data_IF_816269131714
#
_entry.id   IF_816269131714
#
_cell.length_a   1.000
_cell.length_b   1.000
_cell.length_c   1.000
_cell.angle_alpha   90.00
_cell.angle_beta   90.00
_cell.angle_gamma   90.00
#
_symmetry.space_group_name_H-M   'P 1'
#
loop_
_entity.id
_entity.type
_entity.pdbx_description
1 polymer ?
#
# COMPACT_ATOMS: atom_id res chain seq x y z
N UNK A 1 16.62 30.15 -14.59
CA UNK A 1 15.34 30.15 -15.75
C UNK A 1 16.04 30.15 -16.58
N UNK A 2 16.97 30.28 -17.54
CA UNK A 2 18.13 29.69 -18.67
C UNK A 2 17.90 28.48 -18.78
N UNK A 3 18.01 27.48 -17.66
CA UNK A 3 18.43 26.01 -17.53
C UNK A 3 16.86 25.77 -17.54
N UNK A 4 16.37 26.44 -17.10
CA UNK A 4 14.99 25.77 -17.02
C UNK A 4 13.72 25.55 -18.19
N UNK A 5 13.97 26.67 -18.81
CA UNK A 5 13.95 26.91 -20.34
C UNK A 5 14.50 25.97 -21.37
N UNK A 6 15.84 26.07 -21.26
CA UNK A 6 16.66 24.81 -22.02
C UNK A 6 16.02 23.56 -21.86
N UNK A 7 15.98 23.31 -20.73
CA UNK A 7 15.67 21.73 -20.52
C UNK A 7 14.33 21.26 -20.66
N UNK A 8 13.37 22.02 -20.87
CA UNK A 8 11.79 22.39 -20.70
C UNK A 8 11.45 21.80 -22.28
N UNK A 9 12.10 21.36 -23.54
CA UNK A 9 12.10 20.74 -24.31
C UNK A 9 12.49 19.21 -24.35
N UNK A 10 13.68 19.21 -23.72
CA UNK A 10 14.22 17.69 -23.43
C UNK A 10 13.76 16.99 -22.48
N UNK A 11 12.91 17.45 -21.79
CA UNK A 11 11.97 17.09 -20.50
C UNK A 11 11.54 15.28 -21.20
N UNK A 12 10.94 15.52 -22.47
CA UNK A 12 10.21 14.42 -22.97
C UNK A 12 11.54 13.31 -23.53
N UNK A 13 12.42 13.90 -23.66
CA UNK A 13 13.53 12.74 -23.81
C UNK A 13 14.59 12.14 -23.01
N UNK A 14 14.53 12.65 -21.92
CA UNK A 14 15.12 12.52 -20.92
C UNK A 14 14.10 11.91 -20.14
N UNK A 15 12.91 11.46 -20.14
CA UNK A 15 11.79 11.03 -19.56
C UNK A 15 12.15 9.16 -20.18
N UNK A 16 12.40 9.48 -21.52
CA UNK A 16 12.74 8.37 -22.82
C UNK A 16 13.53 7.89 -22.75
N UNK A 17 14.84 8.31 -22.80
CA UNK A 17 16.10 8.04 -22.49
C UNK A 17 16.31 7.00 -20.43
N UNK A 18 15.53 7.86 -19.57
CA UNK A 18 16.02 6.99 -18.27
C UNK A 18 14.61 5.93 -18.11
N UNK A 19 13.48 5.61 -19.02
CA UNK A 19 12.60 4.41 -18.95
C UNK A 19 13.61 3.37 -19.97
N UNK A 20 14.23 3.65 -20.75
CA UNK A 20 15.17 2.94 -21.59
C UNK A 20 16.24 2.31 -21.18
N UNK A 21 17.01 3.34 -19.99
CA UNK A 21 18.19 2.82 -19.09
C UNK A 21 17.41 1.98 -18.37
N UNK A 22 16.60 2.76 -17.56
CA UNK A 22 16.15 1.53 -16.08
C UNK A 22 14.82 1.48 -16.71
N UNK A 23 14.91 0.22 -17.72
CA UNK A 23 13.35 -0.56 -17.82
C UNK A 23 12.76 -0.63 -16.31
N UNK A 24 11.76 -0.59 -16.78
CA UNK A 24 10.91 -0.91 -15.24
C UNK A 24 11.27 -2.52 -15.05
N UNK A 25 11.64 -3.05 -13.92
CA UNK A 25 11.86 -4.24 -13.42
C UNK A 25 10.77 -5.23 -14.08
N UNK A 26 10.19 -6.31 -14.97
CA UNK A 26 9.29 -6.90 -15.07
C UNK A 26 9.41 -7.06 -13.60
N UNK A 27 7.61 -6.42 -12.98
CA UNK A 27 7.52 -6.44 -11.56
C UNK A 27 7.14 -7.92 -12.01
N UNK A 28 7.86 -8.84 -11.48
CA UNK A 28 7.73 -10.47 -10.50
C UNK A 28 6.26 -10.31 -10.64
N UNK A 29 5.29 -10.66 -11.11
CA UNK A 29 3.89 -10.27 -10.83
C UNK A 29 4.11 -11.26 -10.07
N UNK A 30 4.05 -11.16 -9.02
CA UNK A 30 3.58 -11.72 -7.54
C UNK A 30 2.26 -12.77 -7.99
N UNK A 31 2.09 -13.40 -8.24
CA UNK A 31 0.38 -14.02 -8.72
C UNK A 31 -0.25 -14.17 -7.59
N UNK A 32 0.25 -13.65 -6.46
CA UNK A 32 -0.06 -13.78 -5.42
C UNK A 32 -0.93 -12.66 -4.76
N UNK A 33 -0.22 -11.58 -5.54
CA UNK A 33 -0.70 -9.69 -5.16
C UNK A 33 -1.81 -9.80 -6.34
N UNK A 34 -3.35 -9.67 -5.87
CA UNK A 34 -4.08 -9.12 -6.64
C UNK A 34 -5.15 -8.53 -5.87
N UNK A 35 -5.91 -7.71 -6.37
CA UNK A 35 -7.34 -6.91 -6.07
C UNK A 35 -8.50 -8.08 -6.18
N UNK A 36 -8.90 -8.05 -4.66
CA UNK A 36 -10.47 -9.34 -5.08
C UNK A 36 -11.08 -8.69 -5.58
N UNK A 37 -11.73 -7.09 -4.82
CA UNK A 37 -12.99 -6.61 -5.10
C UNK A 37 -12.96 -5.70 -6.27
N UNK A 38 -11.91 -5.18 -6.72
CA UNK A 38 -11.30 -4.40 -7.35
C UNK A 38 -11.29 -4.70 -8.83
N UNK A 39 -11.49 -4.42 -10.08
CA UNK A 39 -10.78 -4.56 -11.53
C UNK A 39 -9.64 -3.86 -11.25
N UNK A 40 -8.63 -4.22 -11.72
CA UNK A 40 -7.24 -3.35 -12.15
C UNK A 40 -7.86 -2.30 -13.49
N UNK A 41 -6.91 -1.12 -13.04
CA UNK A 41 -7.50 -0.15 -14.58
C UNK A 41 -6.79 -0.49 -15.46
N UNK A 42 -6.96 -1.13 -16.93
CA UNK A 42 -6.40 -0.95 -17.81
C UNK A 42 -6.36 0.03 -18.74
N UNK A 43 -5.15 0.82 -18.27
CA UNK A 43 -4.85 1.51 -19.30
C UNK A 43 -5.21 1.89 -21.01
N UNK A 44 -6.39 2.63 -20.83
CA UNK A 44 -6.94 2.35 -22.68
C UNK A 44 -8.16 2.33 -22.55
N UNK A 45 -8.72 1.66 -21.37
CA UNK A 45 -10.46 1.50 -21.77
C UNK A 45 -11.27 2.44 -21.88
N UNK A 46 -11.85 3.21 -22.49
CA UNK A 46 -12.86 4.06 -22.96
C UNK A 46 -14.04 3.51 -21.65
N UNK A 47 -14.22 2.81 -20.41
CA UNK A 47 -14.74 2.52 -19.56
C UNK A 47 -15.39 4.21 -19.10
N UNK A 48 -16.45 4.50 -20.42
CA UNK A 48 -17.52 5.51 -19.58
C UNK A 48 -17.53 6.15 -18.86
N UNK A 49 -17.61 7.53 -18.61
CA UNK A 49 -18.43 8.49 -17.96
C UNK A 49 -19.62 8.85 -17.21
N UNK A 50 -19.98 7.22 -16.39
CA UNK A 50 -20.46 7.08 -15.24
C UNK A 50 -19.76 7.10 -14.05
N UNK A 51 -20.28 8.33 -13.21
CA UNK A 51 -20.03 8.56 -12.29
C UNK A 51 -19.94 7.23 -11.40
N UNK A 52 -19.84 7.93 -10.21
CA UNK A 52 -19.18 6.67 -9.09
C UNK A 52 -20.58 5.93 -8.52
N UNK A 53 -20.73 5.05 -8.81
CA UNK A 53 -21.94 3.96 -8.56
C UNK A 53 -21.64 3.61 -7.13
N UNK A 54 -23.24 3.23 -6.56
CA UNK A 54 -23.14 2.56 -5.50
C UNK A 54 -21.98 1.19 -5.27
N UNK A 55 -21.98 0.37 -6.10
CA UNK A 55 -21.12 -1.37 -6.39
C UNK A 55 -19.99 -0.53 -6.15
N UNK A 56 -19.17 0.36 -7.12
CA UNK A 56 -17.79 0.92 -6.80
C UNK A 56 -17.58 1.57 -5.74
N UNK A 57 -18.57 1.99 -5.04
CA UNK A 57 -18.15 2.40 -3.21
C UNK A 57 -18.17 0.95 -2.57
N UNK A 58 -19.10 0.60 -2.86
CA UNK A 58 -18.76 -0.81 -1.76
C UNK A 58 -17.87 -1.81 -2.17
N UNK A 59 -17.85 -1.66 -3.57
CA UNK A 59 -16.40 -2.76 -3.70
C UNK A 59 -14.83 -2.26 -3.33
N UNK A 60 -14.58 -0.53 -3.24
CA UNK A 60 -14.07 -0.21 -2.35
C UNK A 60 -13.44 -0.09 -0.99
N UNK A 61 -14.96 -0.48 -0.37
CA UNK A 61 -15.17 -0.84 1.20
C UNK A 61 -14.52 -2.03 1.32
N UNK A 62 -14.89 -3.25 0.85
CA UNK A 62 -14.48 -4.80 0.87
C UNK A 62 -12.74 -4.69 0.95
N UNK A 63 -12.29 -4.05 -0.30
CA UNK A 63 -11.37 -3.93 -0.60
C UNK A 63 -10.35 -3.24 0.69
N UNK A 64 -10.72 -2.00 0.89
CA UNK A 64 -9.86 -1.65 1.95
C UNK A 64 -10.17 -2.35 3.44
N UNK A 65 -11.31 -3.17 3.47
CA UNK A 65 -11.75 -3.94 5.08
C UNK A 65 -10.55 -5.04 4.95
N UNK A 66 -10.71 -5.91 3.99
CA UNK A 66 -9.41 -7.06 3.51
C UNK A 66 -8.10 -6.41 3.80
N UNK A 67 -7.52 -5.40 3.48
CA UNK A 67 -6.04 -4.27 3.89
C UNK A 67 -6.27 -4.43 5.03
N UNK A 68 -6.84 -3.84 5.91
CA UNK A 68 -7.41 -3.30 7.52
C UNK A 68 -7.29 -4.70 7.62
N UNK A 69 -7.86 -5.88 7.57
CA UNK A 69 -7.59 -7.16 8.25
C UNK A 69 -6.07 -7.74 8.24
N UNK A 70 -5.60 -7.47 6.96
CA UNK A 70 -4.25 -7.79 7.00
C UNK A 70 -3.41 -7.36 7.72
N UNK A 71 -3.21 -5.60 7.56
CA UNK A 71 -2.47 -4.79 8.42
C UNK A 71 -2.75 -4.93 10.26
N UNK A 72 -4.60 -5.90 10.73
CA UNK A 72 -4.51 -6.31 11.80
C UNK A 72 -3.05 -7.41 12.17
N UNK A 73 -3.75 -8.32 11.37
CA UNK A 73 -3.66 -9.69 11.22
C UNK A 73 -1.42 -9.12 11.42
N UNK A 74 -1.25 -8.51 10.69
CA UNK A 74 0.07 -8.14 10.70
C UNK A 74 1.18 -7.97 12.12
N UNK A 75 0.02 -6.58 12.57
CA UNK A 75 0.49 -5.89 13.78
C UNK A 75 0.47 -7.36 15.39
N UNK A 76 -0.55 -8.08 14.87
CA UNK A 76 -0.53 -9.59 15.76
C UNK A 76 0.82 -10.32 15.79
N UNK A 77 0.97 -10.33 14.90
CA UNK A 77 2.27 -11.07 14.49
C UNK A 77 4.03 -10.51 14.73
N UNK A 78 3.53 -9.13 14.24
CA UNK A 78 4.75 -8.59 15.00
C UNK A 78 4.84 -8.37 16.27
N UNK A 79 3.77 -8.17 17.37
CA UNK A 79 3.94 -8.05 18.57
C UNK A 79 4.61 -9.94 19.15
N UNK A 80 3.93 -10.91 18.60
CA UNK A 80 3.71 -12.06 19.20
C UNK A 80 5.79 -12.08 18.41
N UNK A 81 5.89 -11.80 17.89
CA UNK A 81 7.67 -11.77 17.32
C UNK A 81 8.30 -11.37 17.78
N UNK A 82 8.25 -10.11 18.41
CA UNK A 82 8.71 -9.47 19.69
C UNK A 82 9.20 -9.87 21.16
N UNK A 83 7.81 -10.36 21.36
CA UNK A 83 7.67 -10.90 22.61
C UNK A 83 8.20 -12.29 23.05
N UNK A 84 7.88 -13.31 21.77
CA UNK A 84 8.58 -14.36 21.83
C UNK A 84 10.08 -14.58 21.63
N UNK A 85 10.36 -12.96 21.24
CA UNK A 85 11.56 -13.37 20.59
C UNK A 85 12.17 -14.37 19.09
N UNK A 86 10.93 -14.21 18.71
CA UNK A 86 10.79 -15.46 17.65
C UNK A 86 11.06 -14.65 16.25
N UNK A 87 12.01 -15.00 15.01
CA UNK A 87 12.26 -14.82 14.09
C UNK A 87 11.40 -15.34 12.96
N UNK A 88 11.08 -16.24 13.12
CA UNK A 88 10.20 -17.26 12.06
C UNK A 88 9.51 -16.74 11.22
N UNK A 89 8.83 -15.88 12.09
CA UNK A 89 6.97 -15.10 11.42
C UNK A 89 7.78 -13.57 10.67
N UNK A 90 9.08 -13.60 11.05
CA UNK A 90 9.42 -12.12 10.08
C UNK A 90 9.24 -11.76 8.83
N UNK A 91 9.68 -12.84 8.03
CA UNK A 91 9.34 -12.85 6.79
C UNK A 91 8.04 -13.06 6.37
N UNK A 92 7.15 -13.39 7.29
CA UNK A 92 5.60 -13.28 6.31
C UNK A 92 5.28 -12.11 7.14
N UNK A 93 5.75 -11.15 8.13
CA UNK A 93 4.94 -9.99 8.31
C UNK A 93 5.61 -8.88 7.02
N UNK A 94 6.96 -8.79 6.79
CA UNK A 94 7.39 -8.45 5.56
C UNK A 94 6.98 -8.54 3.87
N UNK A 95 6.63 -10.03 4.09
CA UNK A 95 5.58 -10.35 3.00
C UNK A 95 4.04 -9.79 2.75
N UNK A 96 3.37 -9.69 4.23
CA UNK A 96 2.14 -8.91 4.54
C UNK A 96 2.42 -7.27 4.26
N UNK A 97 3.35 -6.80 4.59
CA UNK A 97 3.45 -5.43 4.61
C UNK A 97 3.73 -4.96 3.19
N UNK A 98 4.47 -5.71 2.01
CA UNK A 98 4.55 -5.69 1.20
C UNK A 98 3.77 -6.12 0.27
N UNK A 99 2.31 -6.90 0.35
CA UNK A 99 1.07 -7.25 0.31
C UNK A 99 -0.06 -5.54 -0.12
N UNK A 100 0.20 -5.27 1.48
CA UNK A 100 -0.07 -4.02 1.77
C UNK A 100 -0.05 -2.45 1.05
N UNK A 101 0.83 -2.12 0.85
CA UNK A 101 1.75 -1.41 0.12
C UNK A 101 1.33 -1.41 -1.51
N UNK A 102 1.16 -2.70 -1.88
CA UNK A 102 0.43 -3.03 -3.04
C UNK A 102 -0.73 -2.95 -3.11
N UNK A 103 -1.52 -3.08 -2.38
CA UNK A 103 -3.25 -2.93 -2.37
C UNK A 103 -3.57 -0.83 -2.17
N UNK A 104 -2.42 -0.65 -1.57
CA UNK A 104 -2.30 1.26 -1.37
C UNK A 104 -2.57 1.63 -2.24
N UNK A 105 -1.41 1.02 -3.10
CA UNK A 105 -0.92 1.42 -4.80
C UNK A 105 -2.42 1.13 -5.54
N UNK A 106 -2.68 0.23 -5.31
CA UNK A 106 -3.82 0.09 -6.79
C UNK A 106 -5.33 0.91 -6.49
N UNK A 107 -5.60 0.76 -4.98
CA UNK A 107 -6.79 1.37 -4.49
C UNK A 107 -6.80 2.99 -4.73
N UNK A 108 -4.95 3.33 -4.26
CA UNK A 108 -4.93 4.64 -4.62
C UNK A 108 -5.16 4.87 -6.08
N UNK A 109 -4.62 4.06 -7.16
CA UNK A 109 -5.01 4.80 -8.51
C UNK A 109 -6.41 4.44 -8.90
N UNK A 110 -7.16 3.61 -8.48
CA UNK A 110 -8.53 3.27 -8.33
C UNK A 110 -9.13 4.09 -8.61
N UNK A 111 -9.01 4.96 -7.29
CA UNK A 111 -9.98 6.15 -6.55
C UNK A 111 -9.26 7.18 -7.51
N UNK A 112 -8.56 7.73 -7.84
CA UNK A 112 -7.60 8.68 -8.66
C UNK A 112 -8.23 8.55 -10.27
N UNK A 113 -8.59 7.54 -10.83
CA UNK A 113 -9.01 7.46 -11.79
C UNK A 113 -11.01 7.77 -11.85
N UNK A 114 -11.02 6.95 -10.86
CA UNK A 114 -13.04 7.54 -10.21
C UNK A 114 -13.56 9.03 -10.28
N UNK A 115 -12.13 9.27 -9.56
CA UNK A 115 -12.59 10.97 -8.78
C UNK A 115 -12.31 12.09 -10.40
N UNK A 116 -11.88 11.46 -11.51
CA UNK A 116 -11.39 12.45 -12.47
C UNK A 116 -12.08 12.18 -13.08
N UNK A 117 -13.52 11.21 -13.42
CA UNK A 117 -14.29 11.33 -14.32
C UNK A 117 -15.56 11.95 -13.65
N UNK A 118 -15.44 11.69 -11.73
CA UNK A 118 -16.97 11.80 -11.31
C UNK A 118 -17.25 13.33 -11.70
N UNK A 119 -18.31 14.04 -11.39
CA UNK A 119 -19.24 15.59 -11.63
C UNK A 119 -19.64 15.77 -10.53
N UNK A 120 -20.20 14.46 -9.51
CA UNK A 120 -21.13 15.01 -8.57
C UNK A 120 -20.15 15.66 -6.95
N UNK A 121 -19.99 16.51 -6.30
CA UNK A 121 -19.04 16.76 -5.56
C UNK A 121 -19.07 16.17 -4.30
N UNK A 122 -20.30 15.74 -3.86
CA UNK A 122 -20.17 14.72 -2.43
C UNK A 122 -19.94 13.32 -3.00
N UNK A 123 -20.08 12.81 -4.09
CA UNK A 123 -19.61 11.57 -4.08
C UNK A 123 -18.06 11.48 -4.56
N UNK A 124 -17.22 12.39 -5.27
CA UNK A 124 -16.16 12.53 -5.17
C UNK A 124 -15.53 12.71 -3.82
N UNK A 125 -15.87 13.06 -2.80
CA UNK A 125 -15.77 13.77 -1.45
C UNK A 125 -15.58 12.74 -0.66
N UNK A 126 -16.70 11.56 -0.64
CA UNK A 126 -17.35 10.38 -0.21
C UNK A 126 -15.51 9.16 -0.37
N UNK A 127 -15.38 9.26 -1.93
CA UNK A 127 -14.20 8.35 -2.00
C UNK A 127 -13.05 9.10 -2.30
N UNK A 128 -12.74 10.38 -1.85
CA UNK A 128 -11.21 10.43 -1.72
C UNK A 128 -11.10 10.59 -0.09
N UNK A 129 -12.38 10.36 0.85
CA UNK A 129 -11.94 9.93 2.23
C UNK A 129 -11.51 8.49 2.43
N UNK A 130 -11.38 7.57 1.33
CA UNK A 130 -10.88 6.67 1.24
C UNK A 130 -9.44 6.29 0.92
N UNK A 131 -8.84 7.56 -0.08
CA UNK A 131 -7.29 7.35 -0.48
C UNK A 131 -7.03 7.85 1.57
N UNK A 132 -7.45 8.58 2.20
CA UNK A 132 -6.70 8.59 3.44
C UNK A 132 -6.74 7.08 4.54
N UNK A 133 -7.90 6.42 4.31
CA UNK A 133 -7.93 5.23 4.93
C UNK A 133 -7.08 4.74 4.30
N UNK A 134 -7.24 4.32 3.21
CA UNK A 134 -5.98 3.41 2.61
C UNK A 134 -4.66 4.07 3.37
N UNK A 135 -4.25 5.24 3.02
CA UNK A 135 -2.94 5.43 3.31
C UNK A 135 -2.59 5.24 4.74
N UNK A 136 -3.69 5.33 5.98
CA UNK A 136 -3.67 5.09 7.13
C UNK A 136 -3.74 3.65 7.72
N UNK A 137 -3.81 2.91 6.66
CA UNK A 137 -3.94 1.05 6.60
C UNK A 137 -2.54 0.85 6.58
N UNK A 138 -1.85 1.61 5.51
CA UNK A 138 -0.57 0.95 4.73
C UNK A 138 0.39 1.35 6.03
N UNK A 139 0.38 2.92 6.39
CA UNK A 139 1.23 3.41 7.77
C UNK A 139 0.97 2.69 9.09
N UNK A 140 -0.34 1.86 9.72
CA UNK A 140 -0.42 0.39 10.51
C UNK A 140 0.58 -0.30 10.17
N UNK A 141 0.89 -1.09 8.86
CA UNK A 141 1.59 -2.01 8.14
C UNK A 141 2.78 -1.83 8.56
N UNK A 142 3.67 -0.25 7.82
CA UNK A 142 4.45 0.00 8.23
C UNK A 142 4.95 -0.21 9.60
N UNK A 143 4.41 0.28 10.58
CA UNK A 143 4.67 0.31 11.96
C UNK A 143 4.84 -1.30 12.61
N UNK A 144 4.04 -2.05 12.12
CA UNK A 144 3.82 -3.75 12.59
C UNK A 144 5.44 -3.97 11.66
N UNK A 145 5.66 -3.70 10.54
CA UNK A 145 7.55 -4.34 10.14
C UNK A 145 8.25 -3.83 10.73
N UNK A 146 8.52 -2.50 11.15
CA UNK A 146 9.34 -1.58 12.00
C UNK A 146 8.97 -2.38 13.21
N UNK A 147 8.13 -2.90 14.17
CA UNK A 147 7.88 -3.38 15.38
C UNK A 147 8.81 -4.81 15.08
N UNK A 148 8.56 -5.79 13.96
CA UNK A 148 8.95 -6.67 14.25
C UNK A 148 10.33 -7.06 13.72
N UNK A 149 10.88 -5.85 13.14
CA UNK A 149 12.61 -5.37 13.22
C UNK A 149 12.91 -5.52 14.45
N UNK A 150 12.58 -4.85 15.27
CA UNK A 150 13.17 -4.71 16.73
C UNK A 150 12.99 -6.51 17.28
N UNK A 151 12.69 -7.42 16.95
CA UNK A 151 13.13 -8.73 16.96
C UNK A 151 14.28 -9.70 16.89
N UNK A 152 14.62 -8.90 16.04
CA UNK A 152 16.34 -9.12 15.67
C UNK A 152 17.16 -8.11 16.46
N UNK A 153 16.84 -6.86 16.77
CA UNK A 153 17.99 -6.30 17.62
C UNK A 153 18.13 -7.06 19.38
N UNK A 154 16.59 -7.08 19.20
CA UNK A 154 16.65 -7.70 20.77
C UNK A 154 17.42 -9.22 20.73
N UNK A 155 17.25 -9.97 19.96
CA UNK A 155 18.17 -11.07 19.76
C UNK A 155 20.16 -10.90 19.69
N UNK A 156 20.03 -10.09 19.06
CA UNK A 156 21.42 -9.75 18.88
C UNK A 156 22.03 -9.20 19.73
N UNK A 157 21.05 -8.25 20.98
CA UNK A 157 21.81 -7.68 22.38
C UNK A 157 21.55 -8.60 23.61
N UNK A 158 21.16 -10.21 23.24
CA UNK A 158 20.23 -10.61 24.42
C UNK A 158 19.58 -10.00 25.27
N UNK A 159 18.65 -9.49 24.97
CA UNK A 159 17.57 -8.42 25.55
C UNK A 159 16.52 -8.79 25.53
N UNK A 160 15.37 -9.66 26.59
CA UNK A 160 14.50 -9.65 26.81
C UNK A 160 13.41 -8.92 27.78
N UNK A 161 12.11 -8.88 27.70
CA UNK A 161 11.57 -8.26 28.66
C UNK A 161 11.25 -9.21 30.11
N UNK A 162 11.24 -8.36 31.01
CA UNK A 162 10.70 -8.79 32.50
C UNK A 162 9.22 -9.20 31.91
N UNK A 163 9.15 -10.03 32.77
CA UNK A 163 7.84 -11.04 33.04
C UNK A 163 6.49 -9.80 33.63
N UNK A 164 7.01 -8.46 34.12
CA UNK A 164 5.92 -7.51 34.27
C UNK A 164 5.63 -7.03 33.27
N UNK A 165 6.75 -6.86 32.58
CA UNK A 165 6.49 -5.91 30.96
C UNK A 165 5.88 -6.71 29.86
N UNK A 166 5.99 -8.29 30.18
CA UNK A 166 5.00 -9.07 29.04
C UNK A 166 3.85 -9.36 29.36
N UNK A 167 3.15 -8.59 30.73
CA UNK A 167 1.97 -8.61 31.16
C UNK A 167 1.31 -7.61 31.01
N UNK A 168 2.03 -6.15 30.25
CA UNK A 168 1.33 -4.87 30.71
C UNK A 168 1.51 -4.80 28.53
N UNK A 169 1.61 -5.28 28.30
CA UNK A 169 1.92 -5.69 26.79
C UNK A 169 0.96 -6.07 26.15
#
# INVERSE_FOLDING_TARGET
IITTLLLLPLGNYLAKAAVKILPDRPEDKDERMHLEYLTPIQTGSKESGLGVSAIQVDQLQHELRRMMLMAQENVEASFRSVLDRNEDELSQVEETEEYIDFLNREISLHISHVIAYETNQQASAVVSSFLTISGNIERIGDHADNLAGYTRMLNRRDIAFSQTAQQEI
#
